data_IF_396575153497
#
_entry.id   IF_396575153497
#
_cell.length_a   1.000
_cell.length_b   1.000
_cell.length_c   1.000
_cell.angle_alpha   90.00
_cell.angle_beta   90.00
_cell.angle_gamma   90.00
#
_symmetry.space_group_name_H-M   'P 1'
#
loop_
_entity.id
_entity.type
_entity.pdbx_description
1 polymer ?
#
# COMPACT_ATOMS: atom_id res chain seq x y z
N UNK A 1 -4.12 -8.91 -68.29
CA UNK A 1 -4.76 -7.86 -67.41
C UNK A 1 -4.21 -7.97 -66.52
N UNK A 2 -3.31 -7.69 -65.37
CA UNK A 2 -2.65 -7.56 -64.25
C UNK A 2 -3.61 -7.05 -63.08
N UNK A 3 -4.00 -7.94 -61.72
CA UNK A 3 -4.91 -7.21 -60.85
C UNK A 3 -3.43 -6.78 -59.97
N UNK A 4 -3.16 -5.37 -59.91
CA UNK A 4 -2.56 -4.64 -58.92
C UNK A 4 -3.17 -5.06 -57.73
N UNK A 5 -2.52 -5.83 -56.84
CA UNK A 5 -3.02 -6.07 -55.33
C UNK A 5 -2.33 -4.69 -54.32
N UNK A 6 -3.57 -3.52 -54.16
CA UNK A 6 -3.57 -2.37 -53.52
C UNK A 6 -2.96 -3.04 -52.22
N UNK A 7 -2.17 -2.96 -51.48
CA UNK A 7 -0.91 -3.62 -50.13
C UNK A 7 -1.97 -2.55 -49.01
N UNK A 8 -2.92 -2.37 -49.11
CA UNK A 8 -3.58 -1.37 -47.77
C UNK A 8 -4.43 -2.17 -46.87
N UNK A 9 -4.99 -3.06 -47.02
CA UNK A 9 -5.70 -4.24 -46.07
C UNK A 9 -5.22 -5.18 -45.08
N UNK A 10 -3.65 -5.89 -45.71
CA UNK A 10 -3.52 -6.57 -44.65
C UNK A 10 -2.53 -6.58 -43.55
N UNK A 11 -2.45 -5.47 -42.69
CA UNK A 11 -1.30 -5.12 -41.78
C UNK A 11 -1.81 -5.44 -40.30
N UNK A 12 -2.55 -5.49 -39.99
CA UNK A 12 -3.10 -4.97 -38.26
C UNK A 12 -2.66 -6.29 -37.46
N UNK A 13 -1.92 -7.13 -37.88
CA UNK A 13 -1.73 -8.77 -36.69
C UNK A 13 -0.08 -9.00 -36.81
N UNK A 14 0.11 -8.46 -37.67
CA UNK A 14 1.75 -9.00 -37.29
C UNK A 14 2.41 -8.04 -36.22
N UNK A 15 3.05 -8.29 -35.41
CA UNK A 15 3.95 -7.71 -34.39
C UNK A 15 5.35 -7.07 -35.03
N UNK A 16 5.56 -6.07 -35.13
CA UNK A 16 6.54 -5.15 -35.78
C UNK A 16 7.52 -4.62 -34.64
N UNK A 17 8.82 -4.53 -34.36
CA UNK A 17 9.73 -4.04 -33.37
C UNK A 17 9.35 -2.80 -33.44
N UNK A 18 9.13 -1.89 -34.46
CA UNK A 18 9.07 -0.11 -34.56
C UNK A 18 7.47 0.22 -33.46
N UNK A 19 6.37 -0.76 -34.43
CA UNK A 19 5.03 -0.87 -33.67
C UNK A 19 5.10 -0.80 -31.77
N UNK A 20 5.56 -1.92 -31.80
CA UNK A 20 5.94 -2.13 -30.69
C UNK A 20 6.79 -1.03 -29.47
N UNK A 21 8.08 -0.42 -29.97
CA UNK A 21 8.40 0.70 -29.56
C UNK A 21 7.64 1.83 -28.94
N UNK A 22 7.39 2.59 -30.60
CA UNK A 22 6.29 3.47 -30.72
C UNK A 22 4.88 3.32 -29.42
N UNK A 23 4.50 2.17 -29.49
CA UNK A 23 3.10 2.15 -28.61
C UNK A 23 3.63 2.28 -26.90
N UNK A 24 5.01 1.46 -26.75
CA UNK A 24 5.83 1.78 -25.36
C UNK A 24 6.71 3.05 -25.28
N UNK A 25 6.29 3.90 -26.41
CA UNK A 25 7.02 5.50 -26.22
C UNK A 25 5.51 6.14 -25.67
N UNK A 26 4.44 5.71 -26.20
CA UNK A 26 3.16 6.04 -25.86
C UNK A 26 2.53 6.06 -25.11
N UNK A 27 2.74 5.18 -24.19
CA UNK A 27 2.17 4.29 -22.80
C UNK A 27 3.48 4.69 -22.00
N UNK A 28 4.88 5.02 -22.56
CA UNK A 28 5.33 5.86 -21.05
C UNK A 28 4.93 7.40 -20.69
N UNK A 29 4.81 7.77 -21.82
CA UNK A 29 4.49 9.34 -22.12
C UNK A 29 2.56 9.50 -21.27
N UNK A 30 2.17 8.85 -20.67
CA UNK A 30 0.97 8.80 -19.70
C UNK A 30 -0.12 7.98 -20.57
N UNK A 31 -0.50 7.72 -21.77
CA UNK A 31 -1.72 6.99 -22.79
C UNK A 31 -1.64 6.33 -22.50
N UNK A 32 -3.00 5.65 -22.03
CA UNK A 32 -3.38 4.02 -21.68
C UNK A 32 -3.65 3.27 -22.81
N UNK A 33 -3.44 2.17 -22.94
CA UNK A 33 -3.47 1.32 -24.32
C UNK A 33 -4.88 0.91 -24.75
N UNK A 34 -5.91 1.23 -23.56
CA UNK A 34 -7.13 1.93 -24.44
C UNK A 34 -7.66 2.91 -25.32
N UNK A 35 -7.06 3.89 -25.15
CA UNK A 35 -6.87 4.93 -25.68
C UNK A 35 -6.39 4.65 -27.20
N UNK A 36 -4.92 4.36 -27.52
CA UNK A 36 -4.02 4.20 -28.25
C UNK A 36 -4.80 3.01 -29.07
N UNK A 37 -4.91 1.78 -28.46
CA UNK A 37 -5.62 0.73 -29.32
C UNK A 37 -7.30 1.20 -30.48
N UNK A 38 -7.99 2.82 -29.65
CA UNK A 38 -9.24 2.98 -30.20
C UNK A 38 -8.96 3.86 -31.70
N UNK A 39 -7.69 4.26 -31.93
CA UNK A 39 -6.72 4.62 -33.22
C UNK A 39 -6.59 3.72 -33.87
N UNK A 40 -7.34 4.20 -35.76
CA UNK A 40 -6.76 3.53 -36.47
C UNK A 40 -5.44 2.97 -36.84
N UNK A 41 -4.92 1.63 -37.03
CA UNK A 41 -3.70 1.15 -37.09
C UNK A 41 -3.07 0.60 -36.09
N UNK A 42 -3.76 0.94 -34.89
CA UNK A 42 -3.10 0.40 -33.61
C UNK A 42 -3.70 -0.91 -32.99
N UNK A 43 -2.77 -1.85 -32.24
CA UNK A 43 -3.48 -2.94 -31.60
C UNK A 43 -4.24 -2.43 -30.74
N UNK A 44 -4.90 -3.77 -30.92
CA UNK A 44 -6.21 -3.41 -29.53
C UNK A 44 -5.16 -3.92 -28.41
N UNK A 45 -5.43 -3.51 -26.97
CA UNK A 45 -4.71 -3.60 -25.89
C UNK A 45 -4.50 -5.20 -25.77
N UNK A 46 -6.04 -6.41 -26.22
CA UNK A 46 -5.44 -7.69 -26.15
C UNK A 46 -4.52 -8.06 -27.48
N UNK A 47 -4.41 -7.18 -28.53
CA UNK A 47 -2.77 -7.99 -29.30
C UNK A 47 -2.02 -7.36 -28.51
N UNK A 48 -1.57 -6.69 -28.21
CA UNK A 48 -0.66 -5.84 -27.33
C UNK A 48 -0.11 -6.68 -26.31
N UNK A 49 -1.29 -7.46 -25.29
CA UNK A 49 -1.52 -8.30 -24.16
C UNK A 49 -0.46 -9.70 -24.80
N UNK A 50 -0.88 -10.24 -26.32
CA UNK A 50 0.06 -11.10 -27.14
C UNK A 50 0.60 -11.18 -27.52
N UNK A 51 1.24 -10.08 -28.13
CA UNK A 51 2.32 -9.47 -28.22
C UNK A 51 3.23 -9.30 -27.26
N UNK A 52 2.85 -8.94 -25.95
CA UNK A 52 3.72 -9.23 -24.79
C UNK A 52 4.24 -10.60 -24.26
N UNK A 53 3.29 -11.52 -24.33
CA UNK A 53 3.63 -12.77 -24.46
C UNK A 53 4.78 -13.60 -25.38
N UNK A 54 4.27 -13.17 -26.56
CA UNK A 54 5.05 -13.42 -27.46
C UNK A 54 6.51 -13.56 -27.71
N UNK A 55 6.92 -12.08 -27.51
CA UNK A 55 8.22 -10.84 -27.60
C UNK A 55 8.13 -10.86 -25.88
N UNK A 56 8.93 -11.36 -25.26
CA UNK A 56 9.76 -11.12 -24.31
C UNK A 56 10.30 -9.61 -23.73
N UNK A 57 11.47 -9.14 -25.36
CA UNK A 57 11.76 -7.77 -25.11
C UNK A 57 11.07 -7.00 -25.60
N UNK A 58 9.86 -7.31 -26.00
CA UNK A 58 8.48 -6.36 -25.91
C UNK A 58 7.78 -6.10 -24.95
N UNK A 59 7.39 -7.22 -23.92
CA UNK A 59 6.79 -7.45 -22.80
C UNK A 59 7.27 -6.56 -21.76
N UNK A 60 9.19 -6.66 -21.40
CA UNK A 60 10.15 -5.99 -20.73
C UNK A 60 9.92 -4.17 -20.96
N UNK A 61 9.84 -4.32 -22.13
CA UNK A 61 9.59 -2.57 -23.08
C UNK A 61 8.38 -1.87 -22.27
N UNK A 62 7.62 -3.11 -23.00
CA UNK A 62 5.35 -2.33 -22.25
C UNK A 62 5.62 -2.26 -20.67
N UNK A 63 6.37 -3.06 -20.08
CA UNK A 63 6.49 -3.24 -18.69
C UNK A 63 7.17 -1.84 -18.15
N UNK A 64 8.06 -1.42 -19.23
CA UNK A 64 8.91 -0.08 -18.35
C UNK A 64 8.15 1.44 -18.49
N UNK A 65 7.64 1.11 -19.77
CA UNK A 65 6.59 2.20 -20.22
C UNK A 65 5.74 2.52 -19.42
N UNK A 66 4.61 1.32 -19.16
CA UNK A 66 3.61 1.41 -18.27
C UNK A 66 4.25 1.51 -16.59
N UNK A 67 5.69 1.38 -16.12
CA UNK A 67 6.34 2.09 -14.93
C UNK A 67 6.59 3.33 -15.21
N UNK A 68 7.45 3.82 -16.52
CA UNK A 68 7.62 5.23 -16.44
C UNK A 68 6.10 6.54 -16.22
N UNK A 69 4.95 5.71 -17.01
CA UNK A 69 3.57 6.38 -17.12
C UNK A 69 3.10 6.53 -15.65
N UNK A 70 3.03 5.49 -15.04
CA UNK A 70 2.98 5.26 -13.14
C UNK A 70 3.21 6.98 -12.49
N UNK A 71 4.96 6.38 -12.43
CA UNK A 71 5.48 7.39 -12.08
C UNK A 71 5.63 8.95 -12.34
N UNK A 72 5.51 8.89 -13.78
CA UNK A 72 4.92 10.47 -14.63
C UNK A 72 3.67 10.79 -14.09
N UNK A 73 2.55 10.28 -13.83
CA UNK A 73 1.08 10.27 -13.43
C UNK A 73 1.30 10.82 -12.09
N UNK A 74 2.28 10.08 -10.99
CA UNK A 74 2.73 10.46 -9.42
C UNK A 74 3.40 11.85 -9.75
N UNK A 75 3.99 11.86 -10.33
CA UNK A 75 5.09 13.19 -10.46
C UNK A 75 4.01 14.89 -10.71
N UNK A 76 2.90 14.08 -11.77
CA UNK A 76 1.94 14.87 -12.21
C UNK A 76 0.80 15.19 -11.46
N UNK A 77 0.86 14.24 -10.59
CA UNK A 77 -0.20 14.21 -9.18
C UNK A 77 0.49 15.02 -7.96
N UNK A 78 1.91 14.96 -8.01
CA UNK A 78 2.69 15.88 -6.50
C UNK A 78 2.91 17.38 -7.62
N UNK A 79 2.77 17.29 -8.54
CA UNK A 79 2.96 18.77 -9.50
C UNK A 79 1.55 19.68 -9.49
N UNK A 80 0.65 18.90 -9.32
CA UNK A 80 -1.33 19.37 -9.23
C UNK A 80 -1.35 19.59 -7.99
N UNK A 81 -0.58 18.87 -7.21
CA UNK A 81 -0.50 19.43 -5.38
C UNK A 81 -0.19 20.53 -5.51
N UNK A 82 1.37 20.41 -5.73
CA UNK A 82 1.71 21.77 -5.72
C UNK A 82 1.14 22.90 -6.37
N UNK A 83 0.51 22.30 -7.46
CA UNK A 83 0.20 23.60 -8.17
C UNK A 83 -1.22 24.44 -7.33
N UNK A 84 -2.21 23.28 -6.96
CA UNK A 84 -3.57 23.45 -6.31
C UNK A 84 -2.82 24.82 -4.67
N UNK A 85 -2.22 24.30 -4.00
CA UNK A 85 -1.44 24.76 -2.89
C UNK A 85 -0.98 26.42 -3.41
N UNK A 86 0.06 26.78 -4.66
CA UNK A 86 0.21 27.82 -5.30
C UNK A 86 -0.97 28.57 -5.60
N UNK A 87 -2.33 28.15 -6.21
CA UNK A 87 -2.93 28.41 -6.73
C UNK A 87 -3.92 29.22 -5.41
N UNK A 88 -3.65 29.10 -4.38
CA UNK A 88 -4.64 29.81 -3.75
C UNK A 88 -3.87 30.97 -2.93
N UNK A 89 -4.63 31.80 -2.14
CA UNK A 89 -4.38 32.90 -1.81
C UNK A 89 -3.42 33.06 -0.78
N UNK A 90 -2.60 32.61 -0.34
CA UNK A 90 -1.53 32.92 1.16
C UNK A 90 -2.85 33.54 2.30
N UNK A 91 -2.54 32.66 3.18
CA UNK A 91 -2.87 33.70 4.51
C UNK A 91 -1.83 34.95 4.37
N UNK A 92 -2.44 35.90 4.86
CA UNK A 92 -1.70 36.83 5.51
C UNK A 92 -1.16 36.69 6.21
N UNK A 93 0.15 36.76 6.17
CA UNK A 93 1.21 36.60 7.19
C UNK A 93 1.39 36.99 8.51
N UNK A 94 1.26 36.03 9.65
CA UNK A 94 0.16 36.13 11.06
C UNK A 94 -0.55 35.48 11.93
N UNK A 95 -1.64 35.55 10.50
CA UNK A 95 -2.75 34.20 10.85
C UNK A 95 -2.34 32.74 10.87
N UNK A 96 -2.12 31.90 12.09
CA UNK A 96 -2.24 30.48 11.57
C UNK A 96 -3.48 30.24 11.13
N UNK A 97 -3.57 29.01 10.44
CA UNK A 97 -5.21 29.06 9.75
C UNK A 97 -5.96 28.40 10.89
N UNK A 98 -7.09 29.10 11.53
CA UNK A 98 -7.83 28.50 12.43
C UNK A 98 -8.55 27.36 12.26
N UNK A 99 -8.46 26.73 13.25
CA UNK A 99 -8.80 25.29 13.35
C UNK A 99 -10.54 25.19 12.38
N UNK A 100 -10.35 24.56 11.42
CA UNK A 100 -11.75 24.46 10.34
C UNK A 100 -12.16 22.90 9.52
N UNK A 101 -13.45 22.43 9.69
CA UNK A 101 -13.64 21.08 9.58
C UNK A 101 -13.02 21.20 7.91
N UNK A 102 -12.78 21.71 6.86
CA UNK A 102 -12.46 21.35 5.63
C UNK A 102 -10.98 21.64 5.99
N UNK A 103 -9.86 22.33 6.19
CA UNK A 103 -8.45 22.20 7.16
C UNK A 103 -8.47 20.63 7.44
N UNK A 104 -9.00 20.33 8.69
CA UNK A 104 -8.83 18.90 9.24
C UNK A 104 -9.14 17.97 7.85
N UNK A 105 -10.24 17.72 7.01
CA UNK A 105 -10.57 17.49 5.99
C UNK A 105 -9.22 17.16 5.09
N UNK A 106 -8.89 18.71 4.62
CA UNK A 106 -7.89 18.43 3.59
C UNK A 106 -6.40 17.63 4.00
N UNK A 107 -6.41 17.92 5.70
CA UNK A 107 -4.92 17.05 5.92
C UNK A 107 -5.31 15.52 6.33
N UNK A 108 -6.56 15.21 6.54
CA UNK A 108 -6.85 13.77 6.53
C UNK A 108 -7.07 13.36 5.05
N UNK A 109 -7.02 13.95 4.33
CA UNK A 109 -7.09 13.50 2.33
C UNK A 109 -5.78 13.06 2.57
N UNK A 110 -5.15 14.05 2.42
CA UNK A 110 -3.47 14.25 2.41
C UNK A 110 -2.67 12.85 3.02
N UNK A 111 -3.13 12.97 4.04
CA UNK A 111 -2.44 11.61 4.68
C UNK A 111 -2.83 10.80 4.33
N UNK A 112 -4.23 10.31 4.46
CA UNK A 112 -4.41 9.09 3.49
C UNK A 112 -4.21 8.51 2.05
N UNK A 113 -3.68 9.52 0.99
CA UNK A 113 -2.63 9.73 0.22
C UNK A 113 -1.36 9.48 0.05
N UNK A 114 -1.06 8.76 0.99
CA UNK A 114 0.44 8.88 1.49
C UNK A 114 1.13 9.83 1.90
N UNK A 115 0.88 11.16 1.97
CA UNK A 115 1.76 12.36 2.04
C UNK A 115 2.19 12.01 3.73
N UNK A 116 3.46 12.33 4.44
CA UNK A 116 3.78 12.86 5.23
C UNK A 116 3.09 14.13 6.09
N UNK A 117 2.95 14.07 7.36
CA UNK A 117 2.71 15.84 7.98
C UNK A 117 3.81 16.09 7.36
N UNK A 118 4.83 16.16 7.81
CA UNK A 118 6.35 17.20 7.16
C UNK A 118 5.62 17.72 6.19
N UNK A 119 5.74 16.86 5.01
CA UNK A 119 5.51 17.45 3.77
C UNK A 119 4.55 18.02 3.71
N UNK A 120 3.13 17.85 4.21
CA UNK A 120 1.79 18.37 4.21
C UNK A 120 1.85 20.00 4.97
N UNK A 121 2.80 19.88 5.75
CA UNK A 121 2.67 20.90 7.22
C UNK A 121 4.08 22.10 6.39
N UNK A 122 4.62 21.72 4.98
CA UNK A 122 5.59 22.97 4.42
C UNK A 122 4.60 23.90 3.79
N UNK A 123 3.46 23.05 3.02
CA UNK A 123 2.82 24.10 2.00
C UNK A 123 2.23 24.99 3.02
N UNK A 124 2.41 26.33 2.30
CA UNK A 124 2.70 27.76 3.43
C UNK A 124 0.77 28.12 3.94
N UNK A 125 0.04 27.26 3.41
CA UNK A 125 -1.30 27.48 3.73
C UNK A 125 -1.79 26.22 4.87
N UNK A 126 -0.65 25.00 4.90
CA UNK A 126 -1.30 24.41 6.44
C UNK A 126 -0.82 24.77 7.31
N UNK A 127 -1.12 24.50 8.63
CA UNK A 127 -0.83 24.72 10.26
C UNK A 127 0.72 24.29 10.08
N UNK A 128 1.29 24.65 11.06
CA UNK A 128 2.36 24.14 11.07
C UNK A 128 2.40 22.69 12.16
N UNK A 129 3.74 21.95 12.00
CA UNK A 129 3.35 20.47 12.32
C UNK A 129 2.97 20.35 14.12
N UNK A 130 3.74 21.10 14.72
CA UNK A 130 3.09 21.61 16.21
C UNK A 130 1.49 21.31 16.49
N UNK A 131 0.98 22.53 15.59
CA UNK A 131 -0.41 22.56 15.60
C UNK A 131 -1.65 21.82 15.40
N UNK A 132 -0.61 20.86 14.56
CA UNK A 132 -1.57 19.62 13.55
C UNK A 132 -1.89 18.17 15.04
N UNK A 133 -0.56 18.57 15.36
CA UNK A 133 -0.28 17.27 16.55
C UNK A 133 -1.07 17.98 17.63
N UNK A 134 -1.27 18.76 17.85
CA UNK A 134 -2.11 19.68 19.00
C UNK A 134 -3.06 19.62 19.13
N UNK A 135 -3.97 19.32 18.47
CA UNK A 135 -5.44 19.39 17.79
C UNK A 135 -5.57 17.96 17.43
N UNK A 136 -4.96 16.97 16.98
CA UNK A 136 -5.24 15.50 17.31
C UNK A 136 -5.23 15.11 18.70
N UNK A 137 -4.28 16.07 19.80
CA UNK A 137 -4.51 15.41 21.12
C UNK A 137 -5.47 16.78 21.91
N UNK A 138 -5.95 17.48 21.30
CA UNK A 138 -6.91 18.01 21.63
C UNK A 138 -8.37 18.23 21.71
N UNK A 139 -8.60 17.57 20.33
CA UNK A 139 -10.16 17.98 20.04
C UNK A 139 -10.45 16.25 19.26
N UNK A 140 -11.13 15.90 20.19
CA UNK A 140 -11.63 14.45 19.95
C UNK A 140 -12.28 14.17 18.61
N UNK A 141 -12.84 14.75 17.66
CA UNK A 141 -13.35 14.66 16.43
C UNK A 141 -12.33 14.33 15.70
N UNK A 142 -11.21 15.68 15.87
CA UNK A 142 -9.87 15.43 14.77
C UNK A 142 -9.05 13.97 15.39
N UNK A 143 -8.93 13.79 16.39
CA UNK A 143 -8.21 12.36 16.63
C UNK A 143 -8.52 11.32 15.90
N UNK A 144 -10.12 11.09 15.92
CA UNK A 144 -10.92 10.10 15.43
C UNK A 144 -10.48 10.02 14.01
N UNK A 145 -10.64 11.13 13.25
CA UNK A 145 -10.57 11.52 11.55
C UNK A 145 -9.33 10.96 11.49
N UNK A 146 -8.12 11.70 12.49
CA UNK A 146 -6.56 11.44 11.92
C UNK A 146 -6.47 10.33 12.11
N UNK A 147 -6.66 9.44 13.06
CA UNK A 147 -6.42 7.96 12.96
C UNK A 147 -6.43 7.62 12.25
N UNK A 148 -8.19 7.51 11.13
CA UNK A 148 -8.63 6.65 10.14
C UNK A 148 -7.86 7.38 9.10
N UNK A 149 -7.26 8.41 9.18
CA UNK A 149 -6.61 8.76 7.97
C UNK A 149 -4.90 8.00 7.94
N UNK A 150 -4.57 7.70 9.17
CA UNK A 150 -3.54 6.78 9.25
C UNK A 150 -3.19 5.91 9.19
N UNK A 151 -5.38 5.38 9.47
CA UNK A 151 -4.90 3.92 8.57
C UNK A 151 -5.20 3.65 7.54
N UNK A 152 -6.18 4.83 6.73
CA UNK A 152 -6.01 5.02 4.70
C UNK A 152 -4.37 4.76 4.39
N UNK A 153 -3.39 5.76 5.13
CA UNK A 153 -2.54 6.05 4.66
C UNK A 153 -1.61 4.45 4.93
N UNK A 154 -1.47 3.64 6.00
CA UNK A 154 -1.00 2.18 5.71
C UNK A 154 -1.68 1.84 4.82
N UNK A 155 -3.17 1.96 4.35
CA UNK A 155 -3.71 1.20 2.86
C UNK A 155 -2.61 1.45 1.95
N UNK A 156 -2.96 2.56 1.44
CA UNK A 156 -2.11 3.29 0.14
C UNK A 156 -0.43 2.80 0.29
N UNK A 157 0.21 3.38 1.23
CA UNK A 157 1.77 2.75 1.24
C UNK A 157 2.08 1.17 1.15
N UNK A 158 1.11 0.67 1.81
CA UNK A 158 0.84 -1.30 1.88
C UNK A 158 0.98 -1.15 -0.02
N UNK A 159 0.07 -0.90 -1.03
CA UNK A 159 -0.63 -0.73 -2.65
C UNK A 159 1.14 -0.13 -3.06
N UNK A 160 1.56 0.92 -2.81
CA UNK A 160 2.78 1.79 -3.37
C UNK A 160 4.22 0.90 -2.82
N UNK A 161 4.11 -0.31 -2.24
CA UNK A 161 4.90 -1.09 -1.72
C UNK A 161 4.92 -2.15 -2.90
N UNK A 162 3.52 -2.37 -3.10
CA UNK A 162 3.54 -3.53 -3.93
C UNK A 162 3.72 -3.15 -5.61
N UNK A 163 3.31 -1.55 -5.95
CA UNK A 163 3.88 -1.25 -7.32
C UNK A 163 5.74 -0.88 -7.23
N UNK A 164 6.16 -0.71 -6.04
CA UNK A 164 7.75 -0.48 -6.06
C UNK A 164 8.36 -1.75 -6.42
N UNK A 165 8.10 -3.28 -5.72
CA UNK A 165 8.20 -4.37 -5.82
C UNK A 165 7.89 -5.28 -7.88
N UNK A 166 6.82 -4.49 -7.41
CA UNK A 166 6.43 -5.17 -8.85
C UNK A 166 7.14 -4.46 -10.35
N UNK A 167 7.45 -3.17 -9.49
CA UNK A 167 8.46 -2.36 -10.82
C UNK A 167 9.41 -2.79 -10.80
N UNK A 168 10.88 -2.98 -9.45
CA UNK A 168 11.81 -3.18 -9.11
C UNK A 168 12.74 -3.74 -10.63
N UNK A 169 13.91 -3.29 -10.79
CA UNK A 169 14.47 -3.74 -12.01
C UNK A 169 16.47 -4.11 -11.56
N UNK A 170 16.57 -5.08 -11.96
CA UNK A 170 18.12 -5.06 -11.75
C UNK A 170 18.81 -3.79 -11.25
N UNK A 171 18.37 -2.66 -11.78
CA UNK A 171 19.55 -1.41 -11.78
C UNK A 171 19.10 -0.20 -10.40
N UNK A 172 17.55 -0.97 -9.91
CA UNK A 172 17.23 -0.07 -8.78
C UNK A 172 16.75 -1.30 -7.49
N UNK A 173 17.02 -2.18 -7.82
CA UNK A 173 16.60 -3.42 -6.72
C UNK A 173 16.84 -2.93 -5.31
N UNK A 174 18.18 -1.97 -5.33
CA UNK A 174 19.00 -2.38 -3.73
C UNK A 174 18.07 -1.25 -3.29
N UNK A 175 17.95 0.60 -4.27
CA UNK A 175 17.23 1.36 -3.57
C UNK A 175 15.62 0.93 -3.56
N UNK A 176 14.99 0.22 -4.62
CA UNK A 176 13.44 -0.33 -4.04
C UNK A 176 13.40 -1.42 -2.42
N UNK A 177 14.20 -2.24 -2.85
CA UNK A 177 14.74 -2.75 -1.51
C UNK A 177 14.41 -1.96 -0.39
N UNK A 178 15.19 -1.12 -0.06
CA UNK A 178 15.16 -0.01 1.03
C UNK A 178 13.80 0.73 0.93
N UNK A 179 13.00 1.14 0.18
CA UNK A 179 12.03 1.53 -0.01
C UNK A 179 11.04 1.04 0.71
N UNK A 180 10.75 -0.55 -0.23
CA UNK A 180 9.99 -1.60 0.34
C UNK A 180 9.47 -1.72 1.59
N UNK A 181 11.24 -1.69 2.77
CA UNK A 181 11.82 -1.86 3.98
C UNK A 181 10.65 -0.99 4.47
N UNK A 182 11.22 0.56 4.46
CA UNK A 182 10.49 1.77 5.28
C UNK A 182 9.40 1.76 5.22
N UNK A 183 8.67 1.47 3.59
CA UNK A 183 7.19 1.41 3.92
C UNK A 183 6.58 0.12 4.34
N UNK A 184 6.77 -1.05 4.33
CA UNK A 184 6.36 -1.95 5.56
C UNK A 184 6.45 -1.77 7.14
N UNK A 185 7.64 -1.22 7.55
CA UNK A 185 7.70 -0.68 9.01
C UNK A 185 6.67 0.26 8.94
N UNK A 186 6.25 1.32 8.05
CA UNK A 186 6.02 2.31 8.20
C UNK A 186 4.25 1.89 8.82
N UNK A 187 3.82 1.05 7.35
CA UNK A 187 2.47 0.74 7.56
C UNK A 187 2.02 -0.27 8.58
N UNK A 188 3.21 -1.42 9.20
CA UNK A 188 3.05 -1.71 10.25
C UNK A 188 2.62 -0.96 11.41
N UNK A 189 3.63 -0.04 11.74
CA UNK A 189 3.15 1.00 12.73
C UNK A 189 2.24 2.11 12.78
N UNK A 190 1.70 2.28 11.38
CA UNK A 190 0.22 2.85 11.19
C UNK A 190 -0.71 2.36 11.80
N UNK A 191 -1.03 0.34 11.46
CA UNK A 191 -1.75 -0.04 11.46
C UNK A 191 -1.34 -1.39 11.51
N UNK A 192 -0.90 -1.92 13.04
CA UNK A 192 -0.18 -2.89 13.54
C UNK A 192 -1.57 -4.10 13.58
N UNK A 193 -2.49 -3.96 13.48
CA UNK A 193 -3.36 -5.20 13.32
C UNK A 193 -3.45 -5.79 12.24
N UNK A 194 -3.48 -5.06 11.15
CA UNK A 194 -3.56 -5.29 9.66
C UNK A 194 -2.28 -5.89 9.11
N UNK A 195 -1.01 -4.92 9.62
CA UNK A 195 0.16 -5.40 8.44
C UNK A 195 1.28 -5.53 9.94
N UNK A 196 0.87 -5.66 11.03
CA UNK A 196 2.13 -6.06 12.10
C UNK A 196 2.61 -7.33 11.81
N UNK A 197 3.70 -7.97 11.47
CA UNK A 197 4.06 -9.51 11.47
C UNK A 197 3.25 -10.68 13.02
N UNK A 198 2.25 -11.54 13.07
CA UNK A 198 1.92 -12.31 14.31
C UNK A 198 3.27 -13.06 14.40
N UNK A 199 3.43 -12.78 15.67
CA UNK A 199 4.82 -13.88 15.61
C UNK A 199 3.78 -15.44 16.94
N UNK A 200 3.68 -16.30 16.17
CA UNK A 200 2.85 -17.06 17.00
C UNK A 200 3.73 -17.82 17.73
N UNK A 201 4.06 -17.97 19.30
CA UNK A 201 5.04 -18.35 19.74
C UNK A 201 4.32 -19.93 20.33
N UNK A 202 5.09 -21.13 19.73
CA UNK A 202 3.95 -22.45 20.05
C UNK A 202 4.88 -22.08 21.68
N UNK A 203 4.07 -22.32 22.67
CA UNK A 203 4.22 -22.55 23.63
C UNK A 203 4.80 -24.12 23.81
N UNK A 204 5.83 -24.68 23.71
CA UNK A 204 6.38 -26.21 24.19
C UNK A 204 6.17 -25.84 25.09
N UNK A 205 5.10 -26.59 26.28
CA UNK A 205 4.94 -26.75 27.58
C UNK A 205 6.17 -27.73 27.90
N UNK A 206 7.17 -27.33 28.32
CA UNK A 206 8.49 -27.93 28.79
C UNK A 206 7.82 -28.85 30.41
N UNK A 207 7.86 -30.33 30.25
CA UNK A 207 7.67 -31.15 30.86
C UNK A 207 7.97 -31.06 31.98
N UNK A 208 7.32 -30.60 33.49
CA UNK A 208 7.85 -30.51 34.21
C UNK A 208 8.83 -31.46 34.91
N UNK A 209 10.28 -30.99 35.15
CA UNK A 209 11.38 -31.46 35.67
C UNK A 209 11.34 -31.84 36.44
N UNK A 210 10.63 -31.97 37.37
CA UNK A 210 10.88 -32.35 39.15
C UNK A 210 9.16 -32.36 39.13
N UNK A 211 8.24 -33.11 38.96
CA UNK A 211 7.05 -33.90 39.61
C UNK A 211 7.77 -34.94 40.33
N UNK A 212 7.92 -34.52 41.54
CA UNK A 212 7.79 -35.46 43.08
C UNK A 212 6.87 -35.87 43.14
N UNK A 213 6.75 -36.93 42.67
CA UNK A 213 5.04 -37.75 42.41
C UNK A 213 3.82 -37.40 43.54
N UNK A 214 3.17 -36.31 42.90
CA UNK A 214 1.99 -36.43 43.45
C UNK A 214 1.02 -37.67 42.45
N UNK A 215 0.86 -38.69 43.41
CA UNK A 215 0.14 -39.78 43.01
C UNK A 215 -1.37 -39.46 43.00
N UNK A 216 -2.08 -38.36 41.64
CA UNK A 216 -2.99 -38.08 41.80
C UNK A 216 -4.19 -39.72 41.98
N UNK A 217 -4.84 -39.82 43.03
CA UNK A 217 -5.92 -41.10 42.90
C UNK A 217 -7.19 -40.11 42.26
N UNK A 218 -7.59 -40.55 41.53
CA UNK A 218 -9.00 -40.04 40.79
C UNK A 218 -9.34 -41.98 41.23
N UNK A 219 -10.73 -41.32 42.32
CA UNK A 219 -12.31 -42.31 42.75
C UNK A 219 -13.04 -41.52 42.12
N UNK A 220 -14.02 -42.38 42.46
CA UNK A 220 -15.41 -41.98 41.18
C UNK A 220 -16.03 -42.09 42.68
N UNK A 221 -16.78 -40.63 42.57
CA UNK A 221 -17.73 -40.02 43.46
C UNK A 221 -18.66 -41.31 43.96
N UNK A 222 -19.01 -42.01 43.69
CA UNK A 222 -20.08 -43.30 44.15
C UNK A 222 -19.14 -43.98 45.05
N UNK A 223 -17.98 -43.93 45.40
CA UNK A 223 -17.02 -45.08 45.73
C UNK A 223 -16.42 -44.40 47.34
N UNK A 224 -16.95 -43.27 47.57
CA UNK A 224 -16.57 -42.56 48.56
C UNK A 224 -17.05 -42.65 50.17
N UNK A 225 -16.53 -43.87 50.80
CA UNK A 225 -17.36 -43.58 52.07
C UNK A 225 -17.48 -42.46 53.05
N UNK A 226 -18.92 -41.85 53.84
CA UNK A 226 -18.60 -41.07 54.66
C UNK A 226 -17.24 -41.13 55.61
N UNK A 227 -16.88 -42.03 55.99
CA UNK A 227 -15.85 -41.79 56.57
C UNK A 227 -14.44 -41.47 56.71
N UNK A 228 -14.25 -41.86 54.82
CA UNK A 228 -12.86 -40.97 54.40
C UNK A 228 -13.18 -39.58 53.92
N UNK A 229 -14.28 -39.51 53.61
CA UNK A 229 -14.44 -37.95 53.51
C UNK A 229 -14.26 -37.09 54.93
N UNK A 230 -14.44 -37.85 56.04
CA UNK A 230 -13.93 -36.86 57.19
C UNK A 230 -12.45 -36.77 57.43
N UNK A 231 -12.16 -37.67 57.24
CA UNK A 231 -10.43 -37.82 57.16
C UNK A 231 -9.76 -36.83 56.11
N UNK A 232 -10.43 -36.48 54.81
CA UNK A 232 -9.60 -36.03 54.23
C UNK A 232 -10.23 -33.88 54.55
N UNK A 233 -10.90 -33.79 55.12
CA UNK A 233 -11.27 -32.74 56.25
C UNK A 233 -9.93 -32.14 57.39
N UNK A 234 -10.09 -33.49 57.85
CA UNK A 234 -9.13 -33.31 59.35
C UNK A 234 -7.73 -32.84 58.92
N UNK A 235 -7.45 -33.38 57.63
CA UNK A 235 -5.62 -32.50 57.54
C UNK A 235 -4.21 -33.75 57.77
N UNK A 236 -4.55 -34.73 57.78
CA UNK A 236 -3.76 -35.34 58.73
C UNK A 236 -2.79 -35.85 57.65
N UNK A 237 -1.23 -36.01 58.01
CA UNK A 237 -0.55 -36.16 56.22
C UNK A 237 -0.79 -38.09 55.84
#
# INVERSE_FOLDING_TARGET
>A
MSFEVTPESAGLSRYTPEQGRALCARVAAGESLRRIGAEAGWPSPQTAWKWAVAHPEFGEALSAAQRAARIGARLADRDRQLSRAARREPWRRGRPPMYGPALVEEICMRLSEGESLIAITRDPDMPCYRTVLKWARDKPEFADAYTEARRLQADHLADEAHEIVMASTHATVWSDRLRFAFIRWRAANLAPKKYAERVVVAETLRPPETAQGLTVIVKRYSEITPEEYARAEEGEP
#
